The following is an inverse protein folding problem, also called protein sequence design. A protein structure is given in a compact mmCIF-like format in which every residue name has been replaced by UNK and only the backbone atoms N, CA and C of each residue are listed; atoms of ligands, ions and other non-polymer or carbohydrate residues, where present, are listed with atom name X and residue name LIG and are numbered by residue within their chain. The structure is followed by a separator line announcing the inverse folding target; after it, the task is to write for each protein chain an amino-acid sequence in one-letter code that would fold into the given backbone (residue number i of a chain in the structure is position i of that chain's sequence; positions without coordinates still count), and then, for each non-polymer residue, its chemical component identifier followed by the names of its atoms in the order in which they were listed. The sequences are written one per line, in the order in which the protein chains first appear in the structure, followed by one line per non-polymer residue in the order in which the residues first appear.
data_IF_792496126233
#
_entry.id   IF_792496126233
#
_cell.length_a   1.000
_cell.length_b   1.000
_cell.length_c   1.000
_cell.angle_alpha   90.00
_cell.angle_beta   90.00
_cell.angle_gamma   90.00
#
_symmetry.space_group_name_H-M   'P 1'
#
loop_
_entity.id
_entity.type
_entity.pdbx_description
1 polymer ?
#
# COMPACT_ATOMS: atom_id res chain seq x y z
N UNK A 1 3.23 17.76 60.31
CA UNK A 1 4.67 17.76 59.74
C UNK A 1 4.20 16.64 59.14
N UNK A 2 3.99 16.55 57.60
CA UNK A 2 4.96 16.59 56.47
C UNK A 2 6.16 15.46 55.99
N UNK A 3 6.18 14.71 55.21
CA UNK A 3 5.99 14.98 53.55
C UNK A 3 5.74 14.13 53.00
N UNK A 4 5.65 14.11 51.74
CA UNK A 4 5.75 13.18 50.63
C UNK A 4 7.51 12.56 50.15
N UNK A 5 7.08 11.28 49.48
CA UNK A 5 7.97 11.46 48.09
C UNK A 5 7.53 10.16 47.77
N UNK A 6 6.81 10.37 46.05
CA UNK A 6 6.26 9.49 45.06
C UNK A 6 7.86 9.78 44.46
N UNK A 7 7.93 8.42 43.62
CA UNK A 7 9.58 8.66 42.72
C UNK A 7 8.88 7.92 41.37
N UNK A 8 8.84 9.39 40.36
CA UNK A 8 8.93 9.46 38.75
C UNK A 8 9.86 8.45 38.45
N UNK A 9 9.82 7.15 37.29
CA UNK A 9 11.04 7.17 37.17
C UNK A 9 10.37 7.06 35.24
N UNK A 10 10.50 8.65 34.76
CA UNK A 10 11.09 8.46 33.33
C UNK A 10 11.88 8.16 32.95
N UNK A 11 12.11 6.94 32.21
CA UNK A 11 12.58 6.31 31.03
C UNK A 11 12.79 7.20 29.87
N UNK A 12 13.71 7.72 29.69
CA UNK A 12 14.23 8.70 28.41
C UNK A 12 14.88 7.71 28.22
N UNK A 13 14.67 7.15 26.45
CA UNK A 13 15.62 6.75 25.58
C UNK A 13 16.20 8.02 24.81
N UNK A 14 17.54 7.65 25.09
CA UNK A 14 18.69 8.60 24.42
C UNK A 14 18.46 8.18 22.71
N UNK A 15 18.07 9.37 21.74
CA UNK A 15 18.21 9.27 20.62
C UNK A 15 19.70 9.97 20.07
N UNK A 16 20.15 9.11 19.36
CA UNK A 16 21.72 9.63 18.77
C UNK A 16 21.45 10.69 17.42
N UNK A 17 22.00 11.98 17.97
CA UNK A 17 22.16 12.66 16.69
C UNK A 17 22.77 12.95 15.35
N UNK A 18 22.89 12.15 14.57
CA UNK A 18 23.87 12.60 13.63
C UNK A 18 22.95 13.64 12.58
N UNK A 19 24.32 14.96 12.61
CA UNK A 19 24.38 15.86 12.03
C UNK A 19 24.86 15.55 11.01
N UNK A 20 24.39 15.98 9.61
CA UNK A 20 24.80 16.33 8.20
C UNK A 20 24.10 16.98 7.08
N UNK A 21 24.13 18.71 7.71
CA UNK A 21 24.23 19.62 6.77
C UNK A 21 25.09 19.91 5.70
N UNK A 22 24.26 19.70 4.79
CA UNK A 22 25.30 20.49 3.31
C UNK A 22 24.27 20.94 2.25
N UNK A 23 24.23 22.22 2.24
CA UNK A 23 22.76 22.70 0.90
C UNK A 23 23.25 22.43 -0.17
N UNK A 24 22.53 22.05 -1.07
CA UNK A 24 22.10 23.16 -2.78
C UNK A 24 20.84 22.75 -3.10
N UNK A 25 20.16 23.61 -3.92
CA UNK A 25 18.70 23.88 -3.85
C UNK A 25 18.45 23.97 -5.51
N UNK A 26 17.80 22.68 -6.05
CA UNK A 26 17.37 22.80 -7.81
C UNK A 26 16.23 23.45 -7.75
N UNK A 27 16.33 24.27 -8.06
CA UNK A 27 15.19 25.46 -8.61
C UNK A 27 15.46 25.06 -10.59
N UNK A 28 14.32 24.19 -10.88
CA UNK A 28 13.63 24.41 -12.24
C UNK A 28 12.36 24.35 -12.38
N UNK A 29 11.72 25.23 -12.77
CA UNK A 29 11.54 25.70 -13.73
C UNK A 29 11.18 25.32 -15.10
N UNK A 30 9.79 25.56 -15.83
CA UNK A 30 9.82 25.64 -17.06
C UNK A 30 7.52 25.32 -17.13
N UNK A 31 7.28 26.60 -17.94
CA UNK A 31 6.84 26.90 -18.87
C UNK A 31 6.00 26.22 -19.53
N UNK A 32 4.49 26.96 -19.44
CA UNK A 32 3.24 26.99 -20.30
C UNK A 32 3.59 27.29 -21.73
N UNK A 33 3.06 25.63 -22.45
CA UNK A 33 2.67 26.39 -23.78
C UNK A 33 1.11 25.71 -23.83
N UNK A 34 0.90 27.11 -24.16
CA UNK A 34 -0.83 27.40 -24.65
C UNK A 34 -0.67 26.98 -25.81
N UNK A 35 -1.49 25.52 -25.97
CA UNK A 35 -1.86 25.07 -27.74
C UNK A 35 -3.19 24.94 -28.12
N UNK A 36 -3.40 26.29 -28.55
CA UNK A 36 -5.05 26.58 -28.95
C UNK A 36 -5.63 25.75 -29.94
N UNK A 37 -6.21 24.51 -29.49
CA UNK A 37 -7.05 23.91 -30.86
C UNK A 37 -8.72 24.70 -31.12
N UNK A 38 -8.89 24.79 -32.87
CA UNK A 38 -9.26 25.66 -33.31
C UNK A 38 -10.64 24.16 -33.74
N UNK A 39 -11.54 24.49 -33.02
CA UNK A 39 -13.00 24.17 -32.90
C UNK A 39 -13.99 24.00 -34.32
N UNK A 40 -13.45 22.93 -35.14
CA UNK A 40 -14.12 22.91 -36.84
C UNK A 40 -13.89 21.79 -37.58
N UNK A 41 -14.25 20.44 -36.97
CA UNK A 41 -14.45 19.59 -38.35
C UNK A 41 -15.24 18.72 -37.97
N UNK A 42 -16.77 18.88 -38.08
CA UNK A 42 -17.99 17.63 -38.69
C UNK A 42 -17.70 16.64 -39.63
N UNK A 43 -17.91 15.51 -39.85
CA UNK A 43 -18.44 14.87 -40.73
C UNK A 43 -19.01 13.54 -40.32
N UNK A 44 -20.39 13.83 -40.60
CA UNK A 44 -20.85 12.66 -40.63
C UNK A 44 -21.20 11.27 -40.32
N UNK A 45 -22.50 11.03 -40.12
CA UNK A 45 -23.14 9.20 -39.73
C UNK A 45 -23.16 8.63 -40.57
N UNK A 46 -23.27 6.93 -40.22
CA UNK A 46 -23.90 6.03 -41.01
C UNK A 46 -23.83 4.68 -40.04
N UNK A 47 -24.92 3.80 -39.48
CA UNK A 47 -25.00 2.61 -38.51
C UNK A 47 -24.56 1.31 -39.03
N UNK A 48 -23.70 0.70 -38.39
CA UNK A 48 -23.82 -0.72 -38.98
C UNK A 48 -24.05 -1.73 -37.97
N UNK A 49 -25.48 -2.46 -37.99
CA UNK A 49 -26.25 -2.88 -37.77
C UNK A 49 -24.93 -4.45 -37.30
N UNK A 50 -24.98 -5.56 -36.34
CA UNK A 50 -24.16 -7.08 -36.57
C UNK A 50 -24.66 -7.46 -35.14
N UNK A 51 -25.78 -8.42 -35.42
CA UNK A 51 -26.07 -9.10 -34.44
C UNK A 51 -25.36 -9.86 -33.70
N UNK A 52 -25.58 -10.28 -32.68
CA UNK A 52 -24.84 -10.96 -31.59
C UNK A 52 -24.70 -12.17 -31.86
N UNK A 53 -23.97 -13.18 -31.46
CA UNK A 53 -23.21 -14.52 -31.77
C UNK A 53 -22.19 -14.35 -30.07
N UNK A 54 -22.30 -15.16 -29.40
CA UNK A 54 -22.40 -15.68 -27.96
C UNK A 54 -21.23 -16.87 -28.11
N UNK A 55 -20.11 -16.82 -28.21
CA UNK A 55 -19.33 -18.08 -27.12
C UNK A 55 -18.13 -18.63 -28.10
N UNK A 56 -16.79 -17.87 -27.10
CA UNK A 56 -15.37 -18.29 -27.60
C UNK A 56 -14.34 -17.17 -27.23
N UNK A 57 -15.08 -15.92 -26.70
CA UNK A 57 -14.33 -14.41 -27.03
C UNK A 57 -13.31 -13.91 -25.63
N UNK A 58 -13.17 -14.52 -24.74
CA UNK A 58 -12.57 -13.63 -23.82
C UNK A 58 -11.10 -14.51 -23.53
N UNK A 59 -10.59 -15.15 -24.71
CA UNK A 59 -9.30 -15.17 -24.91
C UNK A 59 -8.43 -14.56 -25.46
N UNK A 60 -9.29 -14.51 -26.45
CA UNK A 60 -8.69 -13.65 -28.10
C UNK A 60 -8.11 -12.16 -27.82
N UNK A 61 -9.61 -11.53 -27.00
CA UNK A 61 -9.58 -10.53 -26.53
C UNK A 61 -8.34 -9.86 -25.88
N UNK A 62 -7.47 -10.84 -25.07
CA UNK A 62 -6.42 -10.37 -24.33
C UNK A 62 -5.27 -10.37 -25.34
N UNK A 63 -5.10 -11.28 -25.76
CA UNK A 63 -4.07 -11.57 -26.90
C UNK A 63 -3.97 -10.35 -28.14
N UNK A 64 -4.79 -10.05 -28.08
CA UNK A 64 -5.22 -8.81 -29.40
C UNK A 64 -4.60 -7.46 -28.91
N UNK A 65 -5.36 -7.39 -27.53
CA UNK A 65 -4.93 -6.10 -26.65
C UNK A 65 -3.56 -5.85 -25.99
N UNK A 66 -2.84 -7.06 -25.71
CA UNK A 66 -1.66 -7.46 -25.85
C UNK A 66 -0.81 -7.33 -26.92
N UNK A 67 -1.17 -7.73 -28.20
CA UNK A 67 -0.29 -7.74 -29.53
C UNK A 67 -0.34 -5.93 -29.80
N UNK A 68 -1.63 -5.33 -29.99
CA UNK A 68 -1.46 -3.51 -29.97
C UNK A 68 -0.72 -3.07 -29.09
N UNK A 69 -0.76 -3.09 -27.81
CA UNK A 69 -0.28 -2.84 -26.52
C UNK A 69 1.63 -2.84 -27.30
N UNK A 70 2.02 -4.16 -27.82
CA UNK A 70 3.50 -4.53 -27.83
C UNK A 70 4.14 -3.17 -29.08
N UNK A 71 2.45 -3.20 -30.21
CA UNK A 71 3.17 -2.34 -31.45
C UNK A 71 2.98 -0.87 -30.88
N UNK A 72 2.62 -0.09 -30.24
CA UNK A 72 2.72 0.66 -29.28
C UNK A 72 4.14 0.93 -28.75
N UNK A 73 4.70 0.49 -27.74
CA UNK A 73 5.63 0.00 -26.85
C UNK A 73 6.94 0.53 -28.00
N UNK A 74 6.93 -0.12 -29.03
CA UNK A 74 7.68 0.04 -30.16
C UNK A 74 8.29 1.20 -31.01
N UNK A 75 7.29 1.77 -30.26
CA UNK A 75 7.51 3.38 -30.88
C UNK A 75 8.29 4.16 -29.81
N UNK A 76 8.65 4.26 -28.95
CA UNK A 76 9.12 5.15 -27.86
C UNK A 76 10.61 5.07 -27.93
N UNK A 77 11.12 6.23 -27.49
CA UNK A 77 12.77 6.38 -27.90
C UNK A 77 13.80 6.18 -26.64
N UNK A 78 14.78 6.53 -26.99
CA UNK A 78 15.60 5.47 -25.80
C UNK A 78 15.17 5.56 -24.38
N UNK A 79 15.57 4.02 -23.51
CA UNK A 79 15.23 3.85 -21.94
C UNK A 79 15.40 4.75 -21.31
N UNK A 80 14.53 5.53 -20.95
CA UNK A 80 14.66 5.82 -19.25
C UNK A 80 14.80 4.95 -18.26
N UNK A 81 15.46 5.70 -17.62
CA UNK A 81 15.86 4.65 -15.85
C UNK A 81 14.49 3.46 -15.51
N UNK A 82 14.33 2.27 -15.76
CA UNK A 82 13.55 1.44 -14.81
C UNK A 82 12.90 1.84 -14.24
N UNK A 83 11.34 2.39 -13.84
CA UNK A 83 10.97 2.57 -12.77
C UNK A 83 10.24 1.43 -12.12
N UNK A 84 10.21 1.07 -11.07
CA UNK A 84 9.85 0.16 -10.43
C UNK A 84 10.91 -1.27 -10.25
N UNK A 85 12.21 -0.79 -10.50
CA UNK A 85 13.48 -2.02 -10.52
C UNK A 85 13.46 -2.64 -8.90
N UNK A 86 13.36 -2.28 -7.58
CA UNK A 86 12.78 -2.93 -6.59
C UNK A 86 12.07 -3.96 -6.48
N UNK A 87 10.88 -3.85 -7.50
CA UNK A 87 9.59 -4.68 -7.67
C UNK A 87 9.94 -6.11 -8.40
N UNK A 88 11.13 -5.59 -9.62
CA UNK A 88 11.89 -7.02 -10.34
C UNK A 88 12.93 -7.21 -9.09
N UNK A 89 13.47 -6.38 -7.98
CA UNK A 89 14.91 -7.22 -7.57
C UNK A 89 13.56 -8.25 -6.47
N UNK A 90 12.61 -7.54 -6.04
CA UNK A 90 11.66 -8.51 -5.27
C UNK A 90 11.43 -9.77 -5.52
N UNK A 91 10.90 -9.57 -6.97
CA UNK A 91 10.73 -10.92 -7.63
C UNK A 91 11.70 -11.96 -7.91
N UNK A 92 12.88 -11.73 -7.69
CA UNK A 92 14.17 -12.70 -7.77
C UNK A 92 14.95 -12.57 -6.29
N UNK A 93 13.88 -12.26 -5.35
CA UNK A 93 14.44 -12.42 -3.85
C UNK A 93 15.24 -13.65 -3.48
N UNK A 94 16.36 -13.64 -3.00
CA UNK A 94 17.26 -14.66 -2.52
C UNK A 94 16.47 -16.11 -1.89
N UNK A 95 15.78 -15.29 -0.59
CA UNK A 95 15.17 -16.41 0.70
C UNK A 95 13.77 -16.78 -0.21
N UNK A 96 13.17 -16.66 -1.46
CA UNK A 96 12.15 -16.97 -2.11
C UNK A 96 12.44 -17.93 -3.34
N UNK A 97 11.28 -18.87 -3.49
CA UNK A 97 11.22 -19.51 -4.36
C UNK A 97 10.88 -18.90 -5.36
N UNK A 98 11.09 -19.28 -6.82
CA UNK A 98 10.92 -18.65 -8.40
C UNK A 98 8.72 -18.41 -8.27
N UNK A 99 8.67 -17.40 -9.19
CA UNK A 99 7.34 -17.14 -9.38
C UNK A 99 6.49 -16.87 -8.14
N UNK A 100 7.14 -15.65 -7.35
CA UNK A 100 6.80 -14.88 -6.38
C UNK A 100 6.05 -14.14 -7.06
N UNK A 101 5.22 -13.38 -6.20
CA UNK A 101 3.77 -12.75 -6.81
C UNK A 101 4.10 -11.49 -5.80
N UNK A 102 3.54 -9.72 -6.47
CA UNK A 102 4.20 -8.77 -6.06
C UNK A 102 2.56 -8.57 -5.58
N UNK A 103 2.78 -7.16 -4.92
CA UNK A 103 1.23 -6.33 -4.51
C UNK A 103 0.73 -6.84 -2.90
N UNK A 104 0.52 -5.15 -2.44
CA UNK A 104 0.15 -5.31 -1.18
C UNK A 104 -1.10 -6.69 -0.40
N UNK A 105 -1.40 -7.25 -0.18
CA UNK A 105 -2.54 -7.74 0.50
C UNK A 105 -3.81 -7.03 1.11
N UNK A 106 -4.69 -7.11 0.84
CA UNK A 106 -6.06 -5.94 1.13
C UNK A 106 -6.76 -6.89 2.19
N UNK A 107 -6.75 -6.11 3.02
CA UNK A 107 -8.09 -6.34 4.45
C UNK A 107 -9.24 -5.82 4.45
N UNK A 108 -10.47 -6.45 4.05
CA UNK A 108 -11.93 -5.84 3.99
C UNK A 108 -11.72 -5.88 5.51
N UNK A 109 -13.05 -4.99 5.96
CA UNK A 109 -13.29 -4.60 7.14
C UNK A 109 -14.30 -3.86 6.80
N UNK A 110 -15.16 -3.76 6.37
CA UNK A 110 -16.43 -2.94 5.76
C UNK A 110 -17.19 -3.48 4.80
N UNK A 111 -18.52 -4.14 5.54
CA UNK A 111 -19.31 -5.54 4.71
C UNK A 111 -20.94 -4.72 4.43
N UNK A 112 -21.86 -5.19 3.72
CA UNK A 112 -23.31 -5.24 3.54
C UNK A 112 -23.69 -4.39 2.65
N UNK A 113 -24.69 -4.23 2.40
CA UNK A 113 -25.07 -3.93 1.25
C UNK A 113 -25.20 -2.08 0.91
N UNK A 114 -24.96 -1.58 1.96
CA UNK A 114 -25.04 -0.34 2.01
C UNK A 114 -23.16 0.22 1.82
N UNK A 115 -22.45 -0.85 1.69
CA UNK A 115 -21.07 -0.78 1.44
C UNK A 115 -20.28 -1.56 0.35
N UNK A 116 -20.67 -3.07 -0.20
CA UNK A 116 -21.12 -3.69 -1.24
C UNK A 116 -20.41 -2.93 -2.53
N UNK A 117 -21.36 -2.33 -3.07
CA UNK A 117 -20.85 -1.16 -4.02
C UNK A 117 -19.57 -0.31 -3.99
N UNK A 118 -20.19 0.34 -3.07
CA UNK A 118 -18.50 1.12 -2.94
C UNK A 118 -17.41 0.29 -3.00
N UNK A 119 -16.92 -0.72 -2.22
CA UNK A 119 -16.00 -1.69 -1.72
C UNK A 119 -16.14 -2.38 -3.76
N UNK A 120 -16.95 -2.60 -4.66
CA UNK A 120 -16.59 -2.97 -5.95
C UNK A 120 -15.93 -1.74 -7.04
N UNK A 121 -16.61 -0.74 -6.45
CA UNK A 121 -15.64 0.51 -7.35
C UNK A 121 -14.54 0.67 -6.61
N UNK A 122 -14.38 0.61 -5.41
CA UNK A 122 -13.17 0.69 -4.99
C UNK A 122 -11.97 -0.05 -5.81
N UNK A 123 -12.11 -1.26 -5.71
CA UNK A 123 -11.81 -2.60 -6.05
C UNK A 123 -11.44 -2.19 -7.59
N UNK A 124 -12.57 -1.96 -8.30
CA UNK A 124 -12.54 -1.72 -10.15
C UNK A 124 -11.27 -0.11 -10.08
N UNK A 125 -11.39 0.58 -9.39
CA UNK A 125 -10.37 1.84 -9.59
C UNK A 125 -9.04 1.63 -9.06
N UNK A 126 -9.29 0.83 -7.90
CA UNK A 126 -7.31 0.09 -7.87
C UNK A 126 -6.82 -0.88 -9.05
N UNK A 127 -7.56 -1.96 -9.47
CA UNK A 127 -6.87 -2.80 -10.53
C UNK A 127 -6.66 -1.50 -11.76
N UNK A 128 -7.60 -0.63 -12.38
CA UNK A 128 -7.22 0.58 -13.09
C UNK A 128 -6.13 1.16 -12.91
N UNK A 129 -5.70 2.02 -11.82
CA UNK A 129 -4.72 2.24 -11.46
C UNK A 129 -3.58 1.78 -11.42
N UNK A 130 -3.64 0.34 -11.16
CA UNK A 130 -2.34 -0.66 -11.44
C UNK A 130 -2.06 -0.74 -12.77
N UNK A 131 -2.57 -0.85 -13.59
CA UNK A 131 -2.54 -1.09 -15.45
C UNK A 131 -2.30 0.21 -15.97
N UNK A 132 -2.76 1.66 -15.30
CA UNK A 132 -2.61 2.69 -15.74
C UNK A 132 -1.28 3.04 -15.89
N UNK A 133 -0.58 2.62 -14.15
CA UNK A 133 0.39 3.25 -13.84
C UNK A 133 1.45 2.34 -14.45
N UNK A 134 1.73 1.21 -14.55
CA UNK A 134 2.26 0.22 -15.16
C UNK A 134 2.38 0.28 -16.98
N UNK A 135 1.90 1.00 -17.01
CA UNK A 135 1.68 1.41 -18.90
C UNK A 135 2.43 2.52 -18.90
N UNK A 136 2.07 3.72 -17.88
CA UNK A 136 2.84 4.96 -18.09
C UNK A 136 4.11 4.92 -18.02
N UNK A 137 4.50 3.87 -17.22
CA UNK A 137 6.11 3.56 -17.15
C UNK A 137 6.97 2.77 -17.53
N UNK A 138 6.09 2.40 -18.92
CA UNK A 138 6.36 1.13 -19.41
C UNK A 138 6.77 -0.04 -18.59
N UNK A 139 5.97 -0.40 -17.67
CA UNK A 139 6.54 -1.43 -17.00
C UNK A 139 5.25 -2.76 -17.01
N UNK A 140 4.84 -2.96 -17.81
CA UNK A 140 3.59 -4.18 -18.06
C UNK A 140 4.20 -5.27 -17.92
N UNK A 141 5.45 -5.76 -18.34
CA UNK A 141 5.93 -6.95 -17.98
C UNK A 141 5.85 -7.58 -16.22
N UNK A 142 5.82 -6.25 -15.60
CA UNK A 142 5.41 -6.54 -14.36
C UNK A 142 3.82 -7.31 -13.71
N UNK A 143 2.82 -6.83 -14.54
CA UNK A 143 1.51 -7.09 -14.52
C UNK A 143 1.08 -8.60 -14.07
N UNK A 144 1.83 -9.45 -15.19
CA UNK A 144 1.41 -11.05 -15.00
C UNK A 144 2.15 -11.50 -13.35
N UNK A 145 2.99 -10.82 -12.61
CA UNK A 145 3.17 -11.23 -11.42
C UNK A 145 2.41 -9.90 -10.41
N UNK A 146 1.73 -9.55 -10.52
CA UNK A 146 0.87 -8.95 -9.50
C UNK A 146 -0.19 -9.76 -9.46
N UNK A 147 -0.53 -9.76 -7.86
CA UNK A 147 -1.46 -10.31 -7.15
C UNK A 147 -2.12 -9.99 -6.16
N UNK A 148 -3.90 -9.39 -6.32
CA UNK A 148 -4.92 -8.78 -5.58
C UNK A 148 -5.09 -10.29 -4.76
N UNK A 149 -4.82 -10.08 -3.33
CA UNK A 149 -4.91 -11.17 -2.55
C UNK A 149 -6.02 -10.73 -1.44
N UNK A 150 -7.08 -10.96 -1.44
CA UNK A 150 -8.21 -9.92 -0.51
C UNK A 150 -8.58 -11.17 0.80
N UNK A 151 -8.33 -10.49 1.62
CA UNK A 151 -8.97 -11.30 3.11
C UNK A 151 -10.49 -10.92 3.70
N UNK A 152 -10.81 -11.75 3.68
CA UNK A 152 -12.09 -11.07 3.88
C UNK A 152 -13.13 -12.29 4.66
N UNK A 153 -13.21 -12.22 5.89
CA UNK A 153 -13.83 -12.59 6.97
C UNK A 153 -14.78 -11.83 7.29
N UNK A 154 -16.46 -11.50 6.87
CA UNK A 154 -17.12 -10.43 7.65
C UNK A 154 -17.82 -10.96 9.69
N UNK A 155 -17.24 -12.19 9.61
CA UNK A 155 -18.01 -12.47 11.06
C UNK A 155 -16.67 -11.97 12.15
N UNK A 156 -15.43 -11.35 11.82
CA UNK A 156 -14.08 -11.13 12.20
C UNK A 156 -13.82 -9.42 11.62
N UNK A 157 -14.03 -9.51 10.77
CA UNK A 157 -13.12 -8.26 10.31
C UNK A 157 -14.41 -7.16 10.08
N UNK A 158 -15.88 -7.43 10.31
CA UNK A 158 -16.70 -6.04 10.02
C UNK A 158 -16.56 -5.34 11.25
N UNK A 159 -15.82 -4.05 10.64
CA UNK A 159 -15.99 -2.99 11.58
C UNK A 159 -14.85 -3.16 12.66
N UNK A 160 -13.51 -4.10 11.81
CA UNK A 160 -12.36 -4.30 12.83
C UNK A 160 -11.57 -2.77 12.48
N UNK A 161 -11.15 -2.75 13.88
CA UNK A 161 -9.94 -1.55 13.80
C UNK A 161 -8.26 -2.15 13.09
N UNK A 162 -7.27 -1.12 13.02
CA UNK A 162 -6.05 -1.77 12.44
C UNK A 162 -5.46 -2.78 13.23
N UNK A 163 -5.50 -3.16 14.63
CA UNK A 163 -4.90 -4.43 15.54
C UNK A 163 -6.01 -5.46 14.63
N UNK A 164 -6.88 -5.50 14.61
CA UNK A 164 -7.62 -6.43 14.05
C UNK A 164 -7.35 -6.99 12.89
N UNK A 165 -6.99 -6.10 11.78
CA UNK A 165 -6.45 -5.60 10.66
C UNK A 165 -5.18 -6.11 10.77
N UNK A 166 -4.51 -6.32 11.32
CA UNK A 166 -2.69 -6.76 11.10
C UNK A 166 -2.74 -8.14 12.22
N UNK A 167 -3.61 -8.55 12.85
CA UNK A 167 -3.71 -10.01 13.26
C UNK A 167 -4.38 -10.90 12.13
N UNK A 168 -4.76 -10.61 11.27
CA UNK A 168 -5.91 -11.57 10.14
C UNK A 168 -4.97 -11.42 9.40
N UNK A 169 -3.86 -10.03 8.80
CA UNK A 169 -2.87 -9.89 8.42
C UNK A 169 -1.32 -11.19 8.63
N UNK A 170 -1.11 -10.78 9.74
CA UNK A 170 -0.38 -11.91 10.15
C UNK A 170 -0.50 -13.08 10.29
N UNK A 171 -1.82 -13.94 10.54
CA UNK A 171 -2.39 -15.15 10.19
C UNK A 171 -2.35 -15.37 8.61
N UNK A 172 -2.79 -14.70 7.51
CA UNK A 172 -2.67 -14.59 6.64
C UNK A 172 -0.83 -14.99 5.90
N UNK A 173 -0.09 -14.05 6.12
CA UNK A 173 1.58 -14.18 5.98
C UNK A 173 2.16 -15.53 6.88
N UNK A 174 1.71 -16.33 7.82
CA UNK A 174 1.95 -17.30 8.83
C UNK A 174 1.76 -18.56 8.12
N UNK A 175 0.62 -18.21 7.17
CA UNK A 175 0.26 -19.53 6.68
C UNK A 175 0.94 -19.49 4.92
N UNK A 176 1.22 -18.21 4.43
CA UNK A 176 1.68 -17.79 2.72
C UNK A 176 2.86 -18.04 2.71
N UNK A 177 3.30 -17.06 3.69
CA UNK A 177 5.60 -17.54 3.48
C UNK A 177 5.99 -18.55 3.84
N UNK A 178 6.25 -19.27 4.96
CA UNK A 178 6.60 -20.19 5.02
C UNK A 178 6.90 -20.82 3.63
N UNK A 179 5.74 -21.59 2.83
CA UNK A 179 5.98 -22.50 1.61
C UNK A 179 6.39 -21.79 1.05
N UNK A 180 7.12 -20.69 0.74
CA UNK A 180 7.77 -19.85 -0.48
C UNK A 180 8.93 -19.45 0.32
N UNK A 181 9.53 -19.78 1.36
CA UNK A 181 10.40 -19.72 1.77
C UNK A 181 11.44 -21.23 1.31
N UNK A 182 12.85 -20.80 0.69
CA UNK A 182 14.08 -21.31 0.18
C UNK A 182 14.11 -22.32 1.74
N UNK A 183 14.17 -23.70 1.68
CA UNK A 183 14.43 -24.83 2.57
C UNK A 183 16.18 -24.27 3.38
N UNK A 184 17.09 -23.78 3.25
CA UNK A 184 18.47 -23.05 3.31
C UNK A 184 18.08 -22.30 4.53
N UNK A 185 16.83 -20.96 4.09
CA UNK A 185 16.16 -19.76 4.73
C UNK A 185 15.55 -20.28 5.97
N UNK A 186 14.65 -21.53 5.30
CA UNK A 186 13.01 -21.91 6.71
C UNK A 186 14.42 -22.40 7.86
N UNK A 187 15.78 -23.22 7.77
CA UNK A 187 16.83 -24.13 8.42
C UNK A 187 17.59 -22.95 9.15
N UNK A 188 17.50 -21.73 8.32
CA UNK A 188 18.65 -20.79 9.13
C UNK A 188 17.31 -20.13 10.76
N UNK A 189 15.91 -19.67 10.03
CA UNK A 189 14.91 -19.56 11.01
C UNK A 189 14.47 -20.33 12.00
N UNK A 190 15.18 -21.83 12.25
CA UNK A 190 14.44 -22.25 12.98
C UNK A 190 13.81 -23.49 12.54
N UNK A 191 13.41 -23.46 11.37
CA UNK A 191 12.44 -24.04 11.20
C UNK A 191 10.75 -23.74 10.45
N UNK A 192 10.06 -24.84 10.12
CA UNK A 192 8.49 -24.48 9.84
C UNK A 192 7.91 -24.21 10.98
N UNK A 193 7.98 -24.64 12.26
CA UNK A 193 7.31 -24.14 13.54
C UNK A 193 7.82 -23.11 14.02
N UNK A 194 9.16 -22.87 13.96
CA UNK A 194 9.81 -21.66 14.40
C UNK A 194 9.65 -20.31 13.86
N UNK A 195 9.43 -20.43 12.86
CA UNK A 195 9.13 -19.42 11.75
C UNK A 195 7.43 -19.21 11.73
N UNK A 196 6.63 -20.01 11.44
CA UNK A 196 5.41 -20.00 11.82
C UNK A 196 4.90 -19.39 13.40
N UNK A 197 5.40 -19.55 14.45
CA UNK A 197 5.37 -18.95 15.89
C UNK A 197 5.72 -17.32 15.21
N UNK A 198 7.14 -16.95 15.00
CA UNK A 198 7.32 -16.22 14.99
C UNK A 198 6.53 -14.71 14.18
N UNK A 199 5.94 -15.36 13.16
CA UNK A 199 5.41 -14.92 12.17
C UNK A 199 3.82 -14.28 12.50
N UNK A 200 3.37 -15.45 13.65
CA UNK A 200 2.01 -14.93 14.43
C UNK A 200 2.49 -14.27 15.71
N UNK A 201 3.23 -13.97 16.43
CA UNK A 201 3.94 -13.26 17.32
C UNK A 201 3.83 -11.70 16.70
N UNK A 202 3.41 -11.07 18.30
CA UNK A 202 3.65 -9.56 18.16
C UNK A 202 5.25 -8.88 18.68
N UNK A 203 5.96 -9.84 18.25
CA UNK A 203 7.44 -9.64 18.77
C UNK A 203 7.35 -8.68 18.26
N UNK A 204 8.71 -7.43 19.02
CA UNK A 204 9.63 -6.28 18.18
C UNK A 204 10.56 -7.54 17.09
N UNK A 205 10.33 -6.75 15.70
CA UNK A 205 11.18 -7.04 14.77
C UNK A 205 12.12 -6.95 14.86
N UNK A 206 12.83 -6.29 15.77
CA UNK A 206 13.87 -5.88 16.25
C UNK A 206 14.87 -6.12 17.85
N UNK A 207 13.81 -6.99 17.92
CA UNK A 207 14.24 -7.52 19.40
C UNK A 207 16.00 -7.87 19.23
N UNK A 208 17.07 -7.26 20.17
CA UNK A 208 18.59 -7.76 19.92
C UNK A 208 19.19 -9.16 19.13
N UNK A 209 19.21 -9.33 18.23
CA UNK A 209 19.82 -10.43 17.54
C UNK A 209 19.02 -11.42 17.09
N UNK A 210 17.74 -10.90 16.84
CA UNK A 210 16.80 -11.92 16.29
C UNK A 210 16.46 -11.24 14.61
N UNK A 211 15.47 -11.83 13.50
CA UNK A 211 15.94 -11.39 12.39
C UNK A 211 14.23 -11.96 12.54
N UNK A 212 13.24 -11.19 11.99
CA UNK A 212 12.10 -11.36 12.19
C UNK A 212 12.19 -12.05 10.24
N UNK A 213 11.40 -13.04 10.26
CA UNK A 213 10.81 -13.57 8.62
C UNK A 213 10.70 -12.39 7.95
N UNK A 214 9.48 -12.20 8.19
CA UNK A 214 8.71 -11.16 7.42
C UNK A 214 9.63 -9.73 6.96
N UNK A 215 10.62 -9.46 8.10
CA UNK A 215 11.13 -8.11 7.74
C UNK A 215 12.53 -8.23 6.55
N UNK A 216 12.54 -9.32 6.11
CA UNK A 216 13.41 -9.90 5.45
C UNK A 216 13.05 -10.59 3.64
N UNK A 217 11.90 -10.08 3.66
CA UNK A 217 11.42 -10.47 2.37
C UNK A 217 10.75 -9.31 1.49
N UNK A 218 9.91 -9.05 0.45
CA UNK A 218 9.40 -8.06 -0.08
C UNK A 218 8.25 -7.98 0.60
N UNK A 219 7.98 -6.86 0.26
CA UNK A 219 6.37 -6.08 0.98
C UNK A 219 5.36 -6.19 1.16
N UNK A 220 5.03 -7.27 0.45
CA UNK A 220 3.90 -8.21 0.35
C UNK A 220 3.81 -8.82 1.98
N UNK A 221 4.60 -9.42 2.38
CA UNK A 221 4.67 -9.79 3.85
C UNK A 221 4.70 -8.64 5.30
N UNK A 222 4.82 -7.79 4.62
CA UNK A 222 5.45 -7.42 5.43
C UNK A 222 4.33 -5.90 5.93
N UNK A 223 3.59 -5.24 5.06
CA UNK A 223 2.50 -4.21 5.08
C UNK A 223 1.20 -4.83 4.07
N UNK A 224 -0.04 -3.96 4.75
CA UNK A 224 -1.22 -4.95 4.13
C UNK A 224 -2.01 -3.18 3.82
N UNK A 225 -2.90 -3.49 2.85
CA UNK A 225 -4.22 -2.23 2.57
C UNK A 225 -4.54 -2.49 3.47
N UNK A 226 -5.52 -1.38 4.24
CA UNK A 226 -6.59 -2.02 5.21
C UNK A 226 -7.81 -0.85 4.68
N UNK A 227 -8.48 -1.78 4.50
CA UNK A 227 -9.71 -1.28 4.06
C UNK A 227 -11.03 -0.61 4.63
N UNK A 228 -11.13 0.29 5.57
CA UNK A 228 -12.57 0.42 6.37
C UNK A 228 -13.27 1.78 5.95
N UNK A 229 -14.07 2.24 6.23
CA UNK A 229 -14.72 3.04 5.92
C UNK A 229 -14.71 4.68 5.53
N UNK A 230 -13.46 4.92 5.78
CA UNK A 230 -12.93 6.30 5.66
C UNK A 230 -12.35 6.02 3.88
N UNK A 231 -11.41 4.93 4.03
CA UNK A 231 -11.27 4.79 2.35
C UNK A 231 -12.48 4.15 1.44
N UNK A 232 -13.84 4.17 2.06
CA UNK A 232 -15.11 3.92 1.15
C UNK A 232 -15.42 4.88 1.13
N UNK A 233 -15.49 6.08 1.92
CA UNK A 233 -16.25 7.20 1.97
C UNK A 233 -15.33 8.05 0.75
N UNK A 234 -13.98 7.68 0.75
CA UNK A 234 -12.77 8.51 -0.50
C UNK A 234 -13.33 8.22 -1.76
N UNK A 235 -14.45 7.02 -2.03
CA UNK A 235 -14.91 7.00 -3.22
C UNK A 235 -15.67 7.65 -3.61
N UNK A 236 -16.57 7.80 -2.64
CA UNK A 236 -18.13 8.53 -2.60
C UNK A 236 -17.99 9.78 -3.14
N UNK A 237 -17.26 9.94 -2.35
CA UNK A 237 -16.68 12.07 -2.98
C UNK A 237 -16.22 12.07 -4.42
N UNK A 238 -15.61 11.31 -4.64
CA UNK A 238 -15.14 11.81 -6.22
C UNK A 238 -14.05 12.40 -6.48
N UNK A 239 -13.98 12.51 -7.16
CA UNK A 239 -12.68 13.78 -7.60
C UNK A 239 -14.17 15.17 -7.82
N UNK A 240 -13.76 16.19 -6.60
CA UNK A 240 -14.25 17.07 -7.07
C UNK A 240 -13.61 18.04 -7.52
N UNK A 241 -12.57 17.82 -8.02
CA UNK A 241 -11.70 17.97 -8.71
C UNK A 241 -10.87 17.30 -10.13
N UNK A 242 -10.96 17.46 -11.37
CA UNK A 242 -10.44 15.90 -12.10
C UNK A 242 -8.84 15.24 -11.99
N UNK A 243 -8.18 16.47 -10.94
CA UNK A 243 -6.75 16.72 -11.25
C UNK A 243 -6.29 16.21 -10.01
N UNK A 244 -7.42 16.02 -8.84
CA UNK A 244 -7.27 15.78 -7.48
C UNK A 244 -8.04 15.16 -6.72
N UNK A 245 -8.35 13.79 -6.81
CA UNK A 245 -8.89 12.66 -5.65
C UNK A 245 -8.67 11.43 -5.92
N UNK A 246 -7.78 10.69 -5.89
CA UNK A 246 -7.67 9.12 -6.00
C UNK A 246 -8.17 9.08 -4.37
N UNK A 247 -8.77 7.44 -4.17
CA UNK A 247 -9.58 7.08 -3.37
C UNK A 247 -8.12 6.83 -2.18
N UNK A 248 -8.00 7.07 -0.97
CA UNK A 248 -7.33 7.23 -0.06
C UNK A 248 -7.15 5.02 0.52
N UNK A 249 -6.06 4.66 0.40
CA UNK A 249 -5.51 3.69 0.82
C UNK A 249 -4.74 3.49 2.17
N UNK A 250 -5.12 3.31 3.20
CA UNK A 250 -4.35 2.81 4.41
C UNK A 250 -3.65 1.95 4.56
N UNK A 251 -2.27 1.92 4.48
CA UNK A 251 -1.42 0.54 4.68
C UNK A 251 -0.87 0.84 5.90
N UNK A 252 -0.88 -0.25 6.83
CA UNK A 252 -0.55 -1.17 8.05
C UNK A 252 0.51 -1.37 7.82
N UNK A 253 1.45 -1.18 8.98
CA UNK A 253 2.91 -1.96 9.21
C UNK A 253 2.31 -3.14 10.35
N UNK A 254 3.16 -4.41 10.16
CA UNK A 254 2.99 -5.11 10.93
C UNK A 254 3.60 -5.50 11.98
N UNK A 255 5.18 -4.36 11.43
CA UNK A 255 5.93 -4.25 12.60
C UNK A 255 6.00 -3.20 13.43
N UNK A 256 4.14 -3.78 14.52
CA UNK A 256 3.94 -2.11 15.26
C UNK A 256 4.03 -3.27 16.70
N UNK A 257 3.86 -2.30 17.80
CA UNK A 257 4.03 -2.72 19.50
C UNK A 257 2.76 -3.82 19.63
N UNK A 258 3.17 -4.08 21.21
CA UNK A 258 2.05 -4.75 22.10
C UNK A 258 0.84 -3.84 21.97
N UNK A 259 0.02 -4.44 22.05
CA UNK A 259 -1.43 -4.06 22.58
C UNK A 259 -1.19 -3.69 23.99
N UNK A 260 -1.47 -2.38 24.32
CA UNK A 260 -1.84 -2.52 25.57
C UNK A 260 -2.86 -2.47 25.75
N UNK A 261 -3.05 -3.26 27.12
CA UNK A 261 -4.61 -3.62 27.43
C UNK A 261 -5.12 -2.29 27.97
N UNK A 262 -4.79 -0.88 27.77
CA UNK A 262 -5.55 -0.15 28.70
C UNK A 262 -6.45 0.38 27.42
N UNK A 263 -8.12 0.50 27.41
CA UNK A 263 -8.43 1.66 26.18
C UNK A 263 -7.42 3.07 26.59
N UNK A 264 -8.00 3.92 25.71
CA UNK A 264 -7.24 5.21 25.82
C UNK A 264 -8.15 6.14 26.79
N UNK A 265 -7.86 6.54 27.60
CA UNK A 265 -8.59 7.40 28.53
C UNK A 265 -9.16 8.47 28.13
N UNK A 266 -8.15 9.53 27.54
CA UNK A 266 -8.55 10.77 26.91
C UNK A 266 -8.25 10.76 25.33
N UNK A 267 -9.41 11.26 24.29
CA UNK A 267 -8.72 11.85 23.09
C UNK A 267 -7.71 12.61 23.05
N UNK A 268 -6.41 12.07 23.24
CA UNK A 268 -5.49 12.59 23.32
C UNK A 268 -5.00 13.45 22.02
N UNK A 269 -5.16 13.19 20.53
CA UNK A 269 -5.15 13.98 20.17
C UNK A 269 -6.43 14.95 19.01
N UNK A 270 -6.25 16.32 18.71
CA UNK A 270 -7.11 16.89 18.25
C UNK A 270 -6.89 16.89 16.52
N UNK A 271 -6.16 16.58 15.80
CA UNK A 271 -5.94 16.82 14.22
C UNK A 271 -5.24 15.21 14.14
N UNK A 272 -4.81 14.14 14.46
CA UNK A 272 -4.17 13.25 14.16
C UNK A 272 -5.09 12.17 14.30
N UNK A 273 -4.91 10.89 13.39
CA UNK A 273 -6.39 9.47 13.79
C UNK A 273 -4.87 8.91 14.41
N UNK A 274 -5.35 8.30 15.19
CA UNK A 274 -4.61 7.59 16.32
C UNK A 274 -3.51 8.38 17.26
N UNK A 275 -3.04 6.81 17.97
CA UNK A 275 -1.78 7.61 18.29
C UNK A 275 -2.00 8.10 20.02
N UNK A 276 -1.13 8.33 21.36
CA UNK A 276 -1.12 8.87 22.47
C UNK A 276 -0.59 10.16 22.31
N UNK A 277 -0.34 11.15 22.02
CA UNK A 277 0.61 12.49 21.70
C UNK A 277 0.09 13.08 20.70
N UNK A 278 0.44 14.21 20.46
CA UNK A 278 -0.33 15.24 18.97
C UNK A 278 1.79 15.22 18.24
N UNK A 279 2.39 14.46 19.15
CA UNK A 279 3.46 14.11 18.01
C UNK A 279 3.44 14.45 16.95
N UNK A 280 3.37 14.94 15.43
CA UNK A 280 3.41 15.09 14.08
C UNK A 280 4.54 13.45 13.95
N UNK A 281 5.56 13.41 14.23
CA UNK A 281 6.73 12.31 13.99
C UNK A 281 6.16 10.58 14.42
N UNK A 282 5.05 10.54 15.57
CA UNK A 282 4.65 9.81 16.09
C UNK A 282 4.03 8.66 15.01
N UNK A 283 4.80 7.53 15.39
CA UNK A 283 4.60 6.24 14.51
C UNK A 283 2.94 5.34 15.08
N UNK A 284 1.82 5.40 13.99
CA UNK A 284 0.85 4.27 15.07
C UNK A 284 0.86 3.31 14.21
N UNK A 285 1.67 2.66 13.15
CA UNK A 285 2.08 1.95 12.81
C UNK A 285 1.21 1.30 11.14
N UNK A 286 0.66 2.87 10.79
CA UNK A 286 -0.42 3.06 9.48
C UNK A 286 -0.18 4.48 8.91
N UNK A 287 -0.55 4.14 7.71
CA UNK A 287 -0.45 5.84 7.47
C UNK A 287 -1.50 5.90 5.90
N UNK A 288 -1.73 7.11 5.55
CA UNK A 288 -2.56 6.95 3.95
C UNK A 288 -1.58 7.19 3.23
N UNK A 289 -1.99 6.47 2.24
CA UNK A 289 -1.50 6.83 0.55
C UNK A 289 -2.79 7.11 -0.36
N UNK A 290 -2.16 7.96 -1.50
CA UNK A 290 -3.17 8.13 -2.55
C UNK A 290 -2.65 6.51 -3.67
N UNK A 291 -4.31 5.89 -4.23
CA UNK A 291 -4.20 4.74 -4.44
C UNK A 291 -3.55 4.76 -5.70
N UNK A 292 -2.58 6.21 -6.45
CA UNK A 292 -2.02 6.32 -7.54
C UNK A 292 -0.77 6.14 -7.39
N UNK A 293 -0.43 6.40 -6.49
CA UNK A 293 0.95 5.69 -6.07
C UNK A 293 1.35 4.93 -5.40
N UNK A 294 0.22 3.93 -5.44
CA UNK A 294 0.31 2.21 -4.73
C UNK A 294 1.53 1.47 -5.25
N UNK A 295 1.81 1.68 -6.70
CA UNK A 295 3.21 0.81 -7.72
C UNK A 295 4.38 2.07 -6.55
N UNK A 296 4.24 3.07 -6.50
CA UNK A 296 5.74 3.82 -6.17
C UNK A 296 5.65 3.44 -4.91
N UNK A 297 4.61 2.97 -3.91
CA UNK A 297 4.68 3.15 -2.47
C UNK A 297 5.33 1.52 -2.24
N UNK A 298 4.32 0.22 -3.28
CA UNK A 298 5.25 -0.95 -3.05
C UNK A 298 6.46 -0.91 -3.53
N UNK A 299 7.26 0.03 -4.56
CA UNK A 299 8.79 0.03 -4.91
C UNK A 299 9.07 0.22 -3.82
N UNK A 300 8.83 1.20 -3.45
CA UNK A 300 9.88 2.63 -2.43
C UNK A 300 9.73 1.23 -1.00
N UNK A 301 8.92 0.87 -0.35
CA UNK A 301 8.86 -0.20 0.99
C UNK A 301 9.79 -1.32 0.48
N UNK A 302 10.35 -1.80 -0.47
CA UNK A 302 11.45 -3.01 -0.63
C UNK A 302 12.71 -2.37 0.57
N UNK A 303 12.80 -1.07 0.42
CA UNK A 303 14.04 -0.70 1.31
C UNK A 303 13.95 -0.81 2.91
N UNK A 304 14.69 -1.34 3.17
CA UNK A 304 14.97 -1.72 4.18
C UNK A 304 14.40 -0.64 5.81
N UNK A 305 14.70 0.92 5.56
CA UNK A 305 14.00 1.85 6.23
C UNK A 305 13.25 2.82 5.49
N UNK A 306 12.46 2.34 4.74
CA UNK A 306 11.26 3.15 3.95
C UNK A 306 10.28 3.28 4.68
N UNK A 307 9.96 2.74 5.49
CA UNK A 307 8.23 3.20 6.22
C UNK A 307 9.10 4.56 7.47
N UNK A 308 10.76 3.86 7.69
CA UNK A 308 11.05 5.61 8.94
C UNK A 308 11.22 6.63 7.63
N UNK A 309 11.67 6.59 6.71
CA UNK A 309 11.74 7.70 5.75
C UNK A 309 10.60 7.89 4.82
N UNK A 310 9.31 7.02 4.78
CA UNK A 310 8.20 7.81 3.99
C UNK A 310 6.56 7.69 4.95
N UNK A 311 7.33 7.74 6.06
CA UNK A 311 6.10 7.40 7.06
C UNK A 311 5.50 8.88 7.34
N UNK A 312 4.08 8.74 7.63
CA UNK A 312 3.24 9.92 7.33
C UNK A 312 2.38 10.23 8.24
N UNK A 313 2.36 10.99 9.52
CA UNK A 313 1.11 10.27 10.50
C UNK A 313 0.13 10.49 9.83
N UNK A 314 -1.00 10.34 10.05
CA UNK A 314 -2.70 10.50 9.66
C UNK A 314 -3.49 11.32 10.16
N UNK A 315 -3.49 12.31 9.17
CA UNK A 315 -4.44 13.67 10.12
C UNK A 315 -5.87 12.86 9.82
N UNK A 316 -6.94 13.55 10.99
CA UNK A 316 -8.38 13.03 11.04
C UNK A 316 -9.20 13.44 10.13
N UNK A 317 -8.76 14.65 9.35
CA UNK A 317 -9.28 15.00 8.09
C UNK A 317 -8.22 14.58 6.59
N UNK A 318 -8.03 13.58 6.95
CA UNK A 318 -6.85 13.51 5.31
C UNK A 318 -8.84 13.05 4.53
N UNK A 319 -9.27 12.27 4.75
CA UNK A 319 -10.39 11.96 3.86
C UNK A 319 -11.53 13.67 3.71
N UNK A 320 -11.75 14.33 4.83
CA UNK A 320 -12.65 15.48 5.21
C UNK A 320 -12.18 16.80 4.29
N UNK A 321 -10.71 16.92 4.90
CA UNK A 321 -10.19 18.59 3.98
C UNK A 321 -10.22 18.78 2.92
N UNK A 322 -10.90 17.71 1.65
CA UNK A 322 -11.23 18.74 0.83
C UNK A 322 -12.17 19.98 0.42
N UNK A 323 -12.38 20.08 1.30
CA UNK A 323 -13.33 21.16 1.32
C UNK A 323 -13.33 23.16 1.54
N UNK A 324 -11.54 23.03 1.75
CA UNK A 324 -11.27 24.68 2.10
C UNK A 324 -9.91 24.61 0.98
N UNK A 325 -9.93 24.93 0.16
CA UNK A 325 -9.20 25.85 -0.86
C UNK A 325 -9.99 26.18 -2.28
#
# INVERSE_FOLDING_TARGET
MLIQYLSLQQRTRPFLRISHSNLFPLSCNRNRHLIVLDPKARFYTSPVRYQRTMSSDKNLETAEVLRQLQDETALQGPRHLKQYRRIEDSLAHPYLLPDTKWGFVIVRAVYGPSSDALWAQWLQIFRTRVLENLRLEDQLELLPHHEITIIEDEATLAGADSYAARRAFRAWVATDLPPRLRNECLEEFGGLPQVRAKLLSNDEYNAPNTIHPAGVVPPRWQYCIFVDQDCLRSVEKGPEDPDMQDPALKILTTHWGPEEEAEPTEEFTTDWDGGETDDDAEDVGWMYVDMTDYVAVYDRLNDIFAWEEYYERPYKSYVDHTNQL
#
